data_IF_122882804857
#
_entry.id   IF_122882804857
#
_cell.length_a   1.000
_cell.length_b   1.000
_cell.length_c   1.000
_cell.angle_alpha   90.00
_cell.angle_beta   90.00
_cell.angle_gamma   90.00
#
_symmetry.space_group_name_H-M   'P 1'
#
loop_
_entity.id
_entity.type
_entity.pdbx_description
1 polymer ?
#
# COMPACT_ATOMS: atom_id res chain seq x y z
N UNK A 1 8.03 -16.02 4.22
CA UNK A 1 7.64 -15.16 3.35
C UNK A 1 8.30 -15.45 1.94
N UNK A 2 9.35 -15.39 1.92
CA UNK A 2 9.56 -16.05 0.04
C UNK A 2 9.35 -17.60 0.39
N UNK A 3 8.62 -18.14 0.90
CA UNK A 3 7.84 -19.62 0.87
C UNK A 3 6.40 -19.09 0.00
N UNK A 4 5.83 -18.46 0.43
CA UNK A 4 4.95 -17.92 -0.27
C UNK A 4 4.62 -16.90 -1.84
N UNK A 5 6.13 -16.93 -1.80
CA UNK A 5 5.86 -16.03 -2.89
C UNK A 5 6.90 -16.91 -4.02
N UNK A 6 7.43 -18.02 -3.64
CA UNK A 6 7.75 -19.44 -4.15
C UNK A 6 6.61 -20.37 -4.77
N UNK A 7 5.57 -19.95 -3.91
CA UNK A 7 4.36 -20.37 -3.61
C UNK A 7 3.49 -19.77 -4.84
N UNK A 8 3.02 -18.22 -4.77
CA UNK A 8 2.12 -18.14 -5.37
C UNK A 8 2.77 -17.05 -6.91
N UNK A 9 3.81 -17.35 -6.55
CA UNK A 9 4.84 -16.82 -7.78
C UNK A 9 4.27 -15.01 -8.66
N UNK A 10 4.00 -14.76 -7.55
CA UNK A 10 3.46 -13.43 -7.95
C UNK A 10 4.32 -12.19 -9.23
N UNK A 11 3.75 -11.90 -9.71
CA UNK A 11 4.12 -10.63 -10.90
C UNK A 11 5.45 -9.93 -10.41
N UNK A 12 4.54 -9.21 -9.05
CA UNK A 12 5.05 -8.54 -7.80
C UNK A 12 5.23 -8.66 -6.66
N UNK A 13 5.82 -8.50 -6.11
CA UNK A 13 6.07 -8.15 -4.04
C UNK A 13 6.37 -6.90 -3.96
N UNK A 14 5.31 -6.07 -2.93
CA UNK A 14 5.80 -5.23 -2.51
C UNK A 14 6.18 -5.13 -0.92
N UNK A 15 7.22 -4.36 -0.03
CA UNK A 15 7.32 -4.27 0.99
C UNK A 15 7.55 -2.81 1.71
N UNK A 16 6.96 -2.63 2.28
CA UNK A 16 7.05 -1.48 3.31
C UNK A 16 8.16 -1.60 3.63
N UNK A 17 8.76 -0.53 3.70
CA UNK A 17 10.45 -0.54 4.10
C UNK A 17 11.00 0.31 5.51
N UNK A 18 9.17 1.29 5.81
CA UNK A 18 9.33 2.03 6.95
C UNK A 18 9.71 1.38 8.19
N UNK A 19 10.78 1.37 9.21
CA UNK A 19 11.27 0.22 9.91
C UNK A 19 11.65 -0.46 9.61
N UNK A 20 11.36 -1.71 10.58
CA UNK A 20 11.94 -2.80 10.78
C UNK A 20 11.65 -3.80 9.10
N UNK A 21 11.01 -3.04 8.14
CA UNK A 21 10.78 -3.47 6.70
C UNK A 21 11.93 -3.72 5.41
N UNK A 22 13.25 -2.61 6.28
CA UNK A 22 14.34 -2.58 5.31
C UNK A 22 15.03 -3.94 5.06
N UNK A 23 14.83 -4.33 6.58
CA UNK A 23 15.87 -5.94 6.54
C UNK A 23 14.96 -7.08 6.48
N UNK A 24 14.12 -7.32 5.73
CA UNK A 24 13.12 -8.28 5.48
C UNK A 24 13.25 -7.95 3.61
N UNK A 25 13.40 -7.08 3.54
CA UNK A 25 13.36 -6.57 2.06
C UNK A 25 14.88 -7.13 1.47
N UNK A 26 15.63 -6.67 2.09
CA UNK A 26 17.31 -7.15 2.06
C UNK A 26 17.27 -8.56 2.22
N UNK A 27 16.97 -9.33 2.83
CA UNK A 27 16.76 -10.79 2.94
C UNK A 27 16.03 -11.63 1.99
N UNK A 28 14.95 -10.83 1.37
CA UNK A 28 14.16 -11.35 0.31
C UNK A 28 14.71 -11.52 -0.67
N UNK A 29 15.15 -10.37 -1.36
CA UNK A 29 16.60 -9.99 -2.45
C UNK A 29 17.76 -10.96 -2.48
N UNK A 30 18.45 -11.35 -1.36
CA UNK A 30 19.63 -12.32 -0.95
C UNK A 30 18.84 -13.46 -0.87
N UNK A 31 17.82 -13.50 -0.99
CA UNK A 31 17.52 -15.10 -0.85
C UNK A 31 16.32 -15.87 -2.40
N UNK A 32 16.24 -15.02 -2.70
CA UNK A 32 15.43 -15.49 -4.31
C UNK A 32 16.10 -14.30 -5.42
N UNK A 33 16.97 -13.65 -5.05
CA UNK A 33 18.05 -13.41 -6.23
C UNK A 33 17.48 -12.28 -7.10
N UNK A 34 17.35 -12.56 -8.37
CA UNK A 34 16.47 -11.53 -9.80
C UNK A 34 15.14 -12.60 -10.00
N UNK A 35 15.23 -13.94 -9.44
CA UNK A 35 13.67 -14.42 -10.17
C UNK A 35 12.71 -13.62 -9.81
N UNK A 36 12.38 -13.07 -8.69
CA UNK A 36 11.42 -12.38 -8.58
C UNK A 36 11.37 -10.96 -8.17
N UNK A 37 10.36 -10.25 -8.76
CA UNK A 37 10.73 -8.38 -8.19
C UNK A 37 9.89 -8.17 -7.43
N UNK A 38 11.11 -8.05 -6.22
CA UNK A 38 10.50 -7.37 -4.76
C UNK A 38 10.83 -5.80 -5.30
N UNK A 39 9.69 -4.86 -4.88
CA UNK A 39 9.71 -3.63 -4.72
C UNK A 39 9.73 -3.01 -3.68
N UNK A 40 10.60 -2.06 -2.91
CA UNK A 40 10.65 -1.39 -2.02
C UNK A 40 8.97 0.00 -2.12
N UNK A 41 8.68 -0.37 -1.31
CA UNK A 41 7.32 1.31 -0.98
C UNK A 41 7.89 1.86 0.41
N UNK A 42 8.12 3.08 0.06
CA UNK A 42 8.19 3.93 1.55
C UNK A 42 7.00 4.62 1.54
N UNK A 43 6.37 4.27 2.90
CA UNK A 43 4.50 5.07 2.75
C UNK A 43 4.86 6.60 3.16
N UNK A 44 6.11 7.43 3.93
CA UNK A 44 6.49 8.38 4.23
C UNK A 44 7.48 9.04 3.31
N UNK A 45 7.37 8.56 2.10
CA UNK A 45 8.19 9.17 0.87
C UNK A 45 7.03 10.50 0.50
N UNK A 46 7.86 11.03 -0.52
CA UNK A 46 6.72 11.87 -1.29
C UNK A 46 6.27 11.84 -1.98
N UNK A 47 4.82 12.36 -2.53
CA UNK A 47 3.62 11.33 -2.83
C UNK A 47 4.45 11.35 -4.89
N UNK A 48 3.98 11.17 -5.41
CA UNK A 48 4.01 11.50 -7.14
C UNK A 48 3.24 13.03 -7.30
N UNK A 49 1.98 13.10 -7.06
CA UNK A 49 1.43 14.02 -7.27
C UNK A 49 1.66 15.10 -5.88
N UNK A 50 2.34 15.71 -5.67
CA UNK A 50 2.61 16.73 -4.27
C UNK A 50 2.57 17.69 -4.07
N UNK A 51 1.13 18.20 -5.56
CA UNK A 51 0.43 19.09 -4.63
C UNK A 51 -1.11 19.20 -4.53
N UNK A 52 -1.31 17.96 -4.63
CA UNK A 52 -2.44 16.93 -3.82
C UNK A 52 -2.64 16.07 -2.85
N UNK A 53 -1.20 15.17 -2.46
CA UNK A 53 -0.89 14.15 -1.54
C UNK A 53 -0.11 14.55 -0.49
N UNK A 54 0.47 14.24 0.83
CA UNK A 54 0.83 14.81 1.71
C UNK A 54 2.25 13.70 1.06
N UNK A 55 2.45 12.41 1.10
CA UNK A 55 2.97 11.15 1.61
C UNK A 55 2.30 9.74 0.23
N UNK A 56 3.18 9.22 -0.08
CA UNK A 56 3.03 8.02 -1.09
C UNK A 56 1.87 7.04 -0.66
N UNK A 57 1.72 6.69 1.12
CA UNK A 57 0.57 6.27 1.81
C UNK A 57 -0.87 6.82 1.32
N UNK A 58 -0.74 8.68 1.43
CA UNK A 58 -1.90 8.95 1.05
C UNK A 58 -2.36 9.13 -0.25
N UNK A 59 -1.63 8.70 -1.23
CA UNK A 59 -1.33 9.21 -2.79
C UNK A 59 -1.96 7.45 -2.61
N UNK A 60 -1.40 6.68 -2.16
CA UNK A 60 -1.77 5.07 -2.56
C UNK A 60 -3.17 4.63 -2.33
N UNK A 61 -3.72 5.47 -1.00
CA UNK A 61 -5.08 4.88 -0.49
C UNK A 61 -6.62 5.62 -0.98
N UNK A 62 -5.83 7.17 -1.68
CA UNK A 62 -6.33 7.77 -2.51
C UNK A 62 -7.14 6.74 -3.97
N UNK A 63 -6.04 6.74 -4.79
CA UNK A 63 -5.99 5.65 -6.00
C UNK A 63 -6.61 4.77 -5.52
N UNK A 64 -6.16 3.53 -4.66
CA UNK A 64 -6.79 2.56 -4.31
C UNK A 64 -8.67 2.59 -3.86
N UNK A 65 -9.14 3.89 -3.04
CA UNK A 65 -10.78 3.85 -3.22
C UNK A 65 -11.52 4.11 -4.18
N UNK A 66 -10.84 5.17 -4.84
CA UNK A 66 -11.10 5.20 -6.48
C UNK A 66 -11.23 4.00 -7.29
N UNK A 67 -10.01 3.69 -7.82
CA UNK A 67 -10.16 1.87 -7.94
C UNK A 67 -11.69 1.29 -7.77
N UNK A 68 -11.51 1.04 -6.02
CA UNK A 68 -12.75 0.24 -6.00
C UNK A 68 -14.16 0.91 -6.11
N UNK A 69 -14.51 2.51 -5.79
CA UNK A 69 -15.65 2.93 -6.14
C UNK A 69 -16.19 2.78 -8.01
N UNK A 70 -14.95 2.99 -8.85
CA UNK A 70 -15.41 3.08 -9.84
C UNK A 70 -15.30 1.28 -10.35
N UNK A 71 -15.23 0.29 -9.74
CA UNK A 71 -15.77 -0.67 -10.06
C UNK A 71 -14.27 -2.00 -10.79
N UNK A 72 -13.02 -1.09 -10.78
CA UNK A 72 -11.88 -1.62 -11.68
C UNK A 72 -11.23 -2.47 -10.25
N UNK A 73 -11.68 -2.92 -9.22
CA UNK A 73 -11.42 -3.78 -8.17
C UNK A 73 -12.10 -4.77 -7.46
N UNK A 74 -11.88 -5.84 -7.44
CA UNK A 74 -12.71 -6.56 -6.63
C UNK A 74 -11.81 -7.29 -5.43
N UNK A 75 -12.37 -7.05 -4.86
CA UNK A 75 -11.36 -7.69 -3.48
C UNK A 75 -11.93 -8.92 -2.81
N UNK A 76 -11.35 -10.46 -1.96
CA UNK A 76 -10.99 -10.66 -1.67
C UNK A 76 -12.35 -10.68 -0.13
N UNK A 77 -13.23 -11.88 0.18
CA UNK A 77 -14.27 -11.97 1.40
C UNK A 77 -13.72 -12.09 2.20
N UNK A 78 -13.12 -10.57 3.54
CA UNK A 78 -12.63 -10.49 4.29
C UNK A 78 -13.25 -10.06 5.22
N UNK A 79 -13.82 -10.37 6.32
CA UNK A 79 -14.72 -9.63 7.78
C UNK A 79 -13.43 -8.22 8.14
N UNK A 80 -11.86 -9.17 8.30
CA UNK A 80 -10.78 -8.00 8.53
C UNK A 80 -10.32 -6.58 7.95
N UNK A 81 -10.33 -7.34 6.57
CA UNK A 81 -10.30 -6.00 5.49
C UNK A 81 -11.11 -5.20 5.17
N UNK A 82 -12.59 -5.63 4.92
CA UNK A 82 -13.32 -4.62 5.34
C UNK A 82 -13.79 -4.00 6.64
N UNK A 83 -13.62 -4.29 7.29
CA UNK A 83 -13.47 -3.29 8.77
C UNK A 83 -12.44 -2.76 8.90
N UNK A 84 -11.03 -2.90 8.20
CA UNK A 84 -9.95 -2.19 7.75
C UNK A 84 -10.32 -0.85 6.83
N UNK A 85 -11.00 -0.84 6.07
CA UNK A 85 -11.08 -0.12 4.89
C UNK A 85 -12.58 0.52 5.38
N UNK A 86 -13.33 0.42 6.09
CA UNK A 86 -14.14 0.96 6.92
C UNK A 86 -14.02 2.07 7.97
N UNK A 87 -12.78 1.39 8.18
CA UNK A 87 -12.25 2.44 9.60
C UNK A 87 -11.40 3.48 8.87
N UNK A 88 -10.69 2.89 8.02
CA UNK A 88 -9.67 4.69 7.21
C UNK A 88 -10.12 6.03 7.38
N UNK A 89 -9.93 7.04 8.15
CA UNK A 89 -9.77 8.05 7.86
C UNK A 89 -8.88 9.14 6.86
N UNK A 90 -8.88 10.20 6.29
CA UNK A 90 -8.11 11.19 6.09
C UNK A 90 -8.01 12.46 6.87
N UNK A 91 -7.65 13.22 6.11
CA UNK A 91 -7.32 15.13 6.53
C UNK A 91 -6.40 15.57 5.42
N UNK A 92 -6.70 16.86 5.82
CA UNK A 92 -5.70 17.60 5.02
C UNK A 92 -4.65 18.74 6.12
N UNK A 93 -3.92 18.29 5.48
CA UNK A 93 -2.71 19.63 6.08
C UNK A 93 -2.85 21.01 5.86
N UNK A 94 -2.36 21.88 7.20
CA UNK A 94 -2.67 23.51 6.39
C UNK A 94 -1.72 23.76 5.17
N UNK A 95 -1.47 23.13 4.53
CA UNK A 95 -0.88 23.42 3.26
C UNK A 95 -2.26 22.97 1.96
N UNK A 96 -3.11 21.98 2.34
CA UNK A 96 -4.21 21.73 1.98
C UNK A 96 -3.76 20.05 1.00
N UNK A 97 -2.75 19.98 1.23
CA UNK A 97 -2.42 18.25 1.22
C UNK A 97 -3.40 17.34 1.69
N UNK A 98 -4.05 16.52 1.12
CA UNK A 98 -4.33 15.11 1.37
C UNK A 98 -3.03 14.34 2.06
N UNK A 99 -4.21 13.56 3.15
CA UNK A 99 -3.04 12.94 4.13
C UNK A 99 -3.81 11.72 4.97
N UNK A 100 -3.92 10.90 5.25
CA UNK A 100 -4.42 9.91 5.64
C UNK A 100 -3.91 10.02 7.26
N UNK A 101 -5.35 9.97 7.91
CA UNK A 101 -5.06 10.42 9.26
C UNK A 101 -3.69 10.01 10.26
N UNK A 102 -3.53 10.64 11.05
CA UNK A 102 -2.20 10.41 11.60
C UNK A 102 -2.32 9.36 12.76
N UNK A 103 -1.26 8.74 13.22
CA UNK A 103 -1.22 7.37 14.02
C UNK A 103 -1.99 7.72 15.52
N UNK A 104 -1.19 8.62 16.13
CA UNK A 104 -1.79 9.52 16.92
C UNK A 104 -3.31 9.73 17.16
N UNK A 105 -4.11 10.23 15.80
CA UNK A 105 -5.58 10.62 15.86
C UNK A 105 -6.25 9.36 15.42
N UNK A 106 -5.59 8.27 14.90
CA UNK A 106 -6.20 7.08 14.98
C UNK A 106 -6.39 6.11 16.30
N UNK A 107 -5.48 6.06 16.61
CA UNK A 107 -5.14 5.56 17.84
C UNK A 107 -6.34 6.22 19.10
N UNK A 108 -6.26 7.42 19.19
CA UNK A 108 -7.22 8.38 20.07
C UNK A 108 -8.70 7.67 19.54
N UNK A 109 -8.79 7.64 18.62
CA UNK A 109 -10.43 7.27 18.11
C UNK A 109 -10.69 5.98 18.59
N UNK A 110 -9.16 4.86 19.41
CA UNK A 110 -9.43 3.15 19.12
C UNK A 110 -9.36 2.79 18.03
N UNK A 111 -8.71 3.13 17.07
CA UNK A 111 -8.40 2.36 15.44
C UNK A 111 -7.09 1.33 15.83
N UNK A 112 -7.27 0.86 15.10
CA UNK A 112 -5.94 -0.06 15.27
C UNK A 112 -5.04 -0.05 13.58
N UNK A 113 -3.87 -0.54 13.48
CA UNK A 113 -3.11 -0.48 12.46
C UNK A 113 -3.97 -0.99 11.41
N UNK A 114 -3.89 -0.83 9.97
CA UNK A 114 -4.96 -1.38 8.84
C UNK A 114 -3.82 -2.09 8.38
N UNK A 115 -3.10 -2.95 9.00
CA UNK A 115 -1.89 -3.69 8.01
C UNK A 115 -2.23 -4.62 6.91
N UNK A 116 -3.63 -5.38 6.76
CA UNK A 116 -3.83 -5.88 5.53
C UNK A 116 -4.50 -4.86 4.80
N UNK A 117 -4.89 -3.89 5.26
CA UNK A 117 -5.26 -2.67 4.29
C UNK A 117 -4.29 -1.75 3.75
N UNK A 118 -3.16 -1.66 4.54
CA UNK A 118 -1.92 -1.03 3.59
C UNK A 118 -1.55 -2.40 2.47
N UNK A 119 -1.34 -3.52 3.30
CA UNK A 119 -0.46 -4.34 1.61
C UNK A 119 -1.76 -4.78 0.74
N UNK A 120 -2.96 -4.47 0.85
CA UNK A 120 -3.73 -4.60 -0.27
C UNK A 120 -4.07 -3.05 -1.36
N UNK A 121 -3.63 -1.97 -0.38
CA UNK A 121 -3.17 -0.80 -0.78
C UNK A 121 -2.12 -0.68 -1.87
N UNK A 122 -1.23 -1.20 -1.00
CA UNK A 122 0.70 -1.41 -2.09
C UNK A 122 0.36 -2.21 -3.31
N UNK A 123 -0.17 -3.77 -3.16
CA UNK A 123 -0.58 -4.52 -4.67
C UNK A 123 -0.80 -3.43 -5.14
N UNK A 124 -2.22 -2.31 -5.30
CA UNK A 124 -2.53 -2.14 -6.63
C UNK A 124 -1.77 -0.32 -6.35
N UNK A 125 -0.43 0.13 -5.41
CA UNK A 125 -0.29 1.35 -6.33
C UNK A 125 0.89 1.86 -7.22
N UNK A 126 0.90 2.43 -7.55
CA UNK A 126 1.26 2.73 -8.97
C UNK A 126 2.67 3.24 -8.43
N UNK A 127 3.47 2.29 -9.74
CA UNK A 127 5.39 2.50 -8.84
C UNK A 127 5.45 4.14 -9.41
N UNK A 128 6.82 4.19 -8.37
CA UNK A 128 7.34 5.77 -8.49
C UNK A 128 8.27 5.84 -9.01
N UNK A 129 7.82 4.91 -10.22
CA UNK A 129 9.25 4.47 -11.79
C UNK A 129 8.27 3.96 -12.42
N UNK A 130 7.55 4.38 -13.52
CA UNK A 130 7.56 3.96 -15.16
C UNK A 130 7.44 2.27 -15.10
N UNK A 131 6.10 1.90 -14.89
CA UNK A 131 5.36 0.61 -15.14
C UNK A 131 4.40 0.28 -14.88
N UNK A 132 3.61 0.50 -15.51
CA UNK A 132 2.03 0.38 -15.76
C UNK A 132 1.62 -1.10 -15.18
N UNK A 133 0.52 -1.36 -14.53
CA UNK A 133 0.01 -2.54 -14.53
C UNK A 133 -1.26 -2.32 -15.15
N UNK A 134 -1.20 -3.86 -16.06
CA UNK A 134 -2.05 -4.64 -16.91
C UNK A 134 -2.88 -5.12 -15.89
N UNK A 135 -4.09 -4.75 -15.51
CA UNK A 135 -5.12 -5.17 -15.14
C UNK A 135 -5.90 -6.54 -15.72
N UNK A 136 -5.85 -7.54 -15.65
CA UNK A 136 -6.59 -8.53 -16.69
C UNK A 136 -7.90 -8.39 -16.06
N UNK A 137 -9.05 -8.05 -17.06
CA UNK A 137 -10.60 -8.05 -16.39
C UNK A 137 -10.84 -9.91 -17.32
N UNK A 138 -11.49 -10.56 -16.82
CA UNK A 138 -11.89 -11.97 -17.09
C UNK A 138 -13.12 -11.81 -18.02
#
# INVERSE_FOLDING_TARGET
>A
TAELINEYKPIRTYIDVVGLGAGIYDALKKELGTEYKIVEFDSGKQALDKERYLNRRAEGWWDFSKKLSDGELDLPNSDKLKAQLADIRYDYTTKGLLQIESKEHAKDRGSKSPDVGDAVMMAFSRKGGGGSMKVWRL
#
